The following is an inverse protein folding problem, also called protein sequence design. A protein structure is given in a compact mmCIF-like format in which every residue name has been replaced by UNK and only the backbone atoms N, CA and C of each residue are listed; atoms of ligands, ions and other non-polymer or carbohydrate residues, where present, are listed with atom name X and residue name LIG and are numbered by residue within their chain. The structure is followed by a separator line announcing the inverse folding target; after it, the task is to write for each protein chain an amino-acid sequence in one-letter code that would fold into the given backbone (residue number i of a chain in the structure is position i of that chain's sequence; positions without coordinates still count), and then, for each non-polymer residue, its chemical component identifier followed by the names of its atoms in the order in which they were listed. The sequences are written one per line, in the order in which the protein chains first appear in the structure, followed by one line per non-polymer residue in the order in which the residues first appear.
data_IF_406041801369
#
_entry.id   IF_406041801369
#
_cell.length_a   1.000
_cell.length_b   1.000
_cell.length_c   1.000
_cell.angle_alpha   90.00
_cell.angle_beta   90.00
_cell.angle_gamma   90.00
#
_symmetry.space_group_name_H-M   'P 1'
#
loop_
_entity.id
_entity.type
_entity.pdbx_description
1 polymer ?
#
# COMPACT_ATOMS: atom_id res chain seq x y z
N UNK A 1 -4.01 -21.11 -32.80
CA UNK A 1 -3.78 -19.50 -32.62
C UNK A 1 -4.76 -19.28 -30.83
N UNK A 2 -3.23 -18.54 -30.68
CA UNK A 2 -3.64 -17.45 -29.21
C UNK A 2 -5.01 -16.48 -29.03
N UNK A 3 -5.99 -16.36 -28.28
CA UNK A 3 -6.92 -15.33 -28.38
C UNK A 3 -5.60 -14.32 -27.62
N UNK A 4 -6.01 -13.10 -27.53
CA UNK A 4 -5.43 -12.08 -27.04
C UNK A 4 -6.35 -11.17 -26.72
N UNK A 5 -6.32 -10.45 -25.12
CA UNK A 5 -7.05 -9.23 -24.63
C UNK A 5 -6.19 -8.25 -24.04
N UNK A 6 -6.72 -6.84 -24.70
CA UNK A 6 -6.05 -5.83 -23.90
C UNK A 6 -6.84 -5.07 -23.24
N UNK A 7 -6.42 -5.13 -22.17
CA UNK A 7 -7.26 -4.00 -21.14
C UNK A 7 -6.09 -2.39 -20.14
N UNK A 8 -6.73 -2.11 -20.10
CA UNK A 8 -6.31 -0.83 -19.06
C UNK A 8 -5.43 -1.08 -18.35
N UNK A 9 -4.58 -0.86 -17.63
CA UNK A 9 -3.10 -0.82 -16.64
C UNK A 9 -4.16 -1.34 -15.20
N UNK A 10 -4.32 -2.37 -14.69
CA UNK A 10 -5.36 -3.04 -13.43
C UNK A 10 -4.55 -2.03 -11.54
N UNK A 11 -5.34 -1.89 -10.98
CA UNK A 11 -5.00 -1.94 -9.65
C UNK A 11 -5.50 -3.24 -8.80
N UNK A 12 -4.82 -3.28 -7.54
CA UNK A 12 -4.63 -4.36 -6.86
C UNK A 12 -4.81 -4.36 -5.16
N UNK A 13 -4.85 -5.45 -4.16
CA UNK A 13 -4.65 -4.96 -3.38
C UNK A 13 -3.89 -5.80 -2.01
N UNK A 14 -2.86 -5.56 -0.98
CA UNK A 14 -2.01 -6.12 -0.01
C UNK A 14 -0.83 -6.40 -0.59
N UNK A 15 0.41 -6.37 0.01
CA UNK A 15 2.02 -6.29 0.57
C UNK A 15 2.43 -6.55 1.78
N UNK A 16 3.34 -7.45 1.97
CA UNK A 16 4.03 -7.54 3.06
C UNK A 16 5.17 -6.79 3.41
N UNK A 17 6.42 -7.09 4.46
CA UNK A 17 7.13 -6.22 4.77
C UNK A 17 8.44 -6.94 4.93
N UNK A 18 9.37 -6.33 4.74
CA UNK A 18 10.88 -7.16 4.90
C UNK A 18 11.42 -7.54 3.62
N UNK A 19 12.12 -8.83 3.93
CA UNK A 19 12.50 -9.61 2.92
C UNK A 19 11.23 -9.89 1.88
N UNK A 20 10.17 -10.03 1.98
CA UNK A 20 9.00 -10.36 1.44
C UNK A 20 8.45 -9.50 0.95
N UNK A 21 8.56 -7.88 1.53
CA UNK A 21 8.41 -6.86 0.56
C UNK A 21 9.05 -7.03 -0.75
N UNK A 22 10.66 -6.86 -0.62
CA UNK A 22 11.32 -6.88 -1.35
C UNK A 22 11.34 -7.68 -2.89
N UNK A 23 10.83 -9.06 -2.11
CA UNK A 23 10.53 -9.95 -3.22
C UNK A 23 9.43 -10.00 -4.35
N UNK A 24 8.27 -9.52 -3.68
CA UNK A 24 7.25 -9.42 -3.84
C UNK A 24 6.68 -7.92 -4.88
N UNK A 25 6.67 -7.11 -4.24
CA UNK A 25 6.57 -5.53 -4.82
C UNK A 25 7.41 -5.52 -6.45
N UNK A 26 8.38 -6.19 -7.32
CA UNK A 26 8.38 -6.03 -8.40
C UNK A 26 7.22 -6.54 -9.13
N UNK A 27 6.64 -7.74 -8.80
CA UNK A 27 6.09 -8.77 -9.23
C UNK A 27 4.20 -8.11 -9.15
N UNK A 28 3.95 -7.32 -8.27
CA UNK A 28 2.99 -6.40 -8.17
C UNK A 28 2.83 -5.14 -9.24
N UNK A 29 4.59 -4.60 -8.81
CA UNK A 29 4.42 -3.37 -9.78
C UNK A 29 4.57 -3.43 -11.46
N UNK A 30 4.79 -4.61 -11.91
CA UNK A 30 4.98 -5.11 -12.62
C UNK A 30 3.71 -5.15 -13.85
N UNK A 31 2.28 -5.53 -12.54
CA UNK A 31 1.02 -5.27 -13.82
C UNK A 31 -0.01 -4.38 -13.20
N UNK A 32 0.61 -4.07 -12.16
CA UNK A 32 -0.22 -3.04 -11.37
C UNK A 32 0.47 -1.77 -11.15
N UNK A 33 -0.80 -0.33 -11.44
CA UNK A 33 -0.53 0.97 -11.23
C UNK A 33 -0.26 1.05 -10.04
N UNK A 34 -1.42 1.02 -9.09
CA UNK A 34 -1.55 1.34 -7.50
C UNK A 34 -2.03 -0.01 -7.29
N UNK A 35 -2.05 0.10 -5.78
CA UNK A 35 -2.53 -0.89 -4.66
C UNK A 35 -3.26 -0.18 -3.42
N UNK A 36 -4.16 -1.00 -2.71
CA UNK A 36 -4.63 -0.54 -1.52
C UNK A 36 -3.76 -1.67 -0.43
N UNK A 37 -3.37 -0.93 0.43
CA UNK A 37 -2.11 -1.73 1.17
C UNK A 37 -3.20 -1.71 2.62
N UNK A 38 -3.29 -3.00 2.82
CA UNK A 38 -3.54 -3.50 3.93
C UNK A 38 -2.62 -3.16 5.28
N UNK A 39 -3.07 -3.07 6.42
CA UNK A 39 -2.14 -2.49 7.56
C UNK A 39 -2.12 -3.69 8.82
N UNK A 40 -2.32 -4.75 7.98
CA UNK A 40 -2.22 -6.03 9.07
C UNK A 40 -1.08 -6.70 9.12
N UNK A 41 0.22 -5.55 9.30
CA UNK A 41 1.46 -5.75 9.62
C UNK A 41 1.75 -6.40 11.27
N UNK A 42 2.75 -6.74 11.64
CA UNK A 42 3.11 -7.51 12.40
C UNK A 42 4.37 -6.31 13.32
N UNK A 43 3.66 -5.31 13.92
CA UNK A 43 2.34 -5.02 14.63
C UNK A 43 1.75 -3.89 13.59
N UNK A 44 0.67 -4.12 13.75
CA UNK A 44 -0.36 -3.59 12.52
C UNK A 44 -0.22 -1.93 12.31
N UNK A 45 -0.33 -1.29 11.22
CA UNK A 45 -0.10 -0.12 11.29
C UNK A 45 -1.35 1.06 11.42
N UNK A 46 -1.70 1.27 13.05
CA UNK A 46 -2.43 2.05 13.52
C UNK A 46 -2.63 3.62 13.19
N UNK A 47 -1.12 4.27 13.30
CA UNK A 47 -1.42 5.55 12.98
C UNK A 47 -0.70 6.13 11.65
N UNK A 48 -1.20 7.38 11.40
CA UNK A 48 -0.38 8.28 9.88
C UNK A 48 0.83 8.09 9.86
N UNK A 49 1.55 8.58 11.19
CA UNK A 49 2.70 8.02 11.08
C UNK A 49 3.74 6.70 10.33
N UNK A 50 3.22 6.02 11.46
CA UNK A 50 2.81 4.41 10.78
C UNK A 50 3.00 4.03 9.15
N UNK A 51 1.73 4.44 8.57
CA UNK A 51 1.71 4.43 7.73
C UNK A 51 2.80 5.03 6.11
N UNK A 52 3.09 6.31 6.95
CA UNK A 52 3.78 6.67 6.02
C UNK A 52 5.63 6.32 6.05
N UNK A 53 5.85 6.23 7.06
CA UNK A 53 7.23 5.25 7.14
C UNK A 53 6.82 3.64 6.37
N UNK A 54 5.31 3.07 6.79
CA UNK A 54 5.48 1.73 5.81
C UNK A 54 5.58 2.25 4.09
N UNK A 55 4.72 3.32 3.71
CA UNK A 55 5.07 3.52 2.32
C UNK A 55 6.22 3.87 1.96
N UNK A 56 7.31 4.80 2.60
CA UNK A 56 8.73 4.87 2.14
C UNK A 56 9.42 3.82 2.22
N UNK A 57 9.47 2.51 3.45
CA UNK A 57 9.80 1.53 3.07
C UNK A 57 9.53 0.73 1.33
N UNK A 58 8.04 0.86 1.35
CA UNK A 58 7.89 0.23 -0.09
C UNK A 58 8.46 0.70 -1.37
N UNK A 59 8.33 2.11 -1.14
CA UNK A 59 9.06 2.81 -2.28
C UNK A 59 10.44 2.61 -2.87
N UNK A 60 10.98 2.36 -1.46
CA UNK A 60 12.42 2.07 -1.25
C UNK A 60 12.83 0.90 -1.73
N UNK A 61 11.81 -0.15 -1.68
CA UNK A 61 12.14 -1.67 -2.31
C UNK A 61 11.83 -1.68 -3.95
N UNK A 62 11.21 -0.08 -4.81
CA UNK A 62 10.50 -0.73 -6.18
C UNK A 62 12.07 -0.41 -7.04
N UNK A 63 12.14 -1.36 -8.07
CA UNK A 63 13.33 -0.99 -8.79
C UNK A 63 12.97 0.13 -9.93
N UNK A 64 14.49 0.60 -10.12
CA UNK A 64 14.78 1.49 -10.97
C UNK A 64 13.64 1.09 -12.11
N UNK A 65 12.90 2.41 -12.84
CA UNK A 65 12.62 2.41 -13.79
C UNK A 65 10.70 1.64 -13.94
N UNK A 66 10.22 1.40 -12.60
CA UNK A 66 9.44 1.46 -12.16
C UNK A 66 8.15 2.31 -11.79
N UNK A 67 7.36 2.21 -11.81
CA UNK A 67 6.67 3.28 -11.63
C UNK A 67 5.00 2.02 -10.46
N UNK A 68 4.75 2.67 -9.23
CA UNK A 68 3.73 2.02 -8.43
C UNK A 68 3.42 3.24 -7.47
N UNK A 69 2.12 3.09 -6.96
CA UNK A 69 1.66 3.81 -6.27
C UNK A 69 1.18 3.24 -4.90
N UNK A 70 1.56 3.28 -3.92
CA UNK A 70 0.80 2.24 -2.52
C UNK A 70 -0.25 3.36 -1.82
N UNK A 71 -1.72 2.60 -2.11
CA UNK A 71 -2.60 3.38 -1.63
C UNK A 71 -2.89 3.29 -0.06
N UNK A 72 -2.27 3.72 0.75
CA UNK A 72 -2.04 3.04 2.64
C UNK A 72 -3.17 3.42 3.19
N UNK A 73 -3.80 2.31 4.03
CA UNK A 73 -4.96 2.19 4.94
C UNK A 73 -4.51 2.25 6.03
N UNK A 74 -5.12 2.06 7.27
CA UNK A 74 -5.11 2.28 8.57
C UNK A 74 -5.59 1.04 9.21
N UNK A 75 -5.32 0.05 10.25
CA UNK A 75 -5.81 -0.78 11.17
C UNK A 75 -6.87 0.04 12.27
N UNK A 76 -8.15 -0.64 12.00
CA UNK A 76 -8.97 0.02 12.74
C UNK A 76 -8.89 -0.73 14.44
N UNK A 77 -8.60 0.15 15.82
CA UNK A 77 -8.30 -0.51 17.07
C UNK A 77 -9.49 0.79 17.70
N UNK A 78 -10.20 -0.11 19.18
CA UNK A 78 -10.18 0.72 20.35
C UNK A 78 -9.42 2.07 20.49
N UNK A 79 -8.01 2.41 20.20
CA UNK A 79 -7.47 3.30 20.43
C UNK A 79 -7.40 4.19 19.06
N UNK A 80 -7.83 3.69 18.44
CA UNK A 80 -7.49 4.94 16.79
C UNK A 80 -8.07 6.15 17.66
N UNK A 81 -7.23 7.02 17.32
CA UNK A 81 -7.50 8.38 17.46
C UNK A 81 -7.93 8.88 16.25
N UNK A 82 -9.23 9.52 16.15
CA UNK A 82 -9.90 10.44 15.50
C UNK A 82 -9.56 11.12 14.33
N UNK A 83 -8.38 12.03 15.35
CA UNK A 83 -7.68 13.11 14.82
C UNK A 83 -6.72 13.22 13.94
N UNK A 84 -5.80 11.82 14.26
CA UNK A 84 -4.90 11.33 13.20
C UNK A 84 -5.44 10.62 11.86
N UNK A 85 -6.41 9.85 11.89
CA UNK A 85 -7.45 9.36 11.14
C UNK A 85 -7.81 10.83 9.96
N UNK A 86 -8.29 11.52 10.73
CA UNK A 86 -8.58 12.78 9.60
C UNK A 86 -7.13 13.39 9.08
N UNK A 87 -6.36 14.10 9.77
CA UNK A 87 -5.02 14.43 9.47
C UNK A 87 -4.21 13.75 8.28
N UNK A 88 -4.51 12.48 8.29
CA UNK A 88 -3.47 11.17 7.64
C UNK A 88 -4.73 11.02 6.35
N UNK A 89 -5.42 11.19 6.11
CA UNK A 89 -6.74 11.46 4.78
C UNK A 89 -6.16 12.69 4.41
N UNK A 90 -6.51 13.74 4.99
CA UNK A 90 -6.46 15.21 4.50
C UNK A 90 -4.85 15.17 3.65
N UNK A 91 -4.07 14.84 4.55
CA UNK A 91 -2.50 14.73 3.57
C UNK A 91 -2.59 14.07 2.23
N UNK A 92 -3.83 13.12 1.92
CA UNK A 92 -3.29 12.76 0.78
C UNK A 92 -2.89 11.04 1.07
N UNK A 93 -2.35 10.39 2.33
CA UNK A 93 -1.33 9.43 2.39
C UNK A 93 -2.44 8.44 2.63
N UNK A 94 -3.62 8.16 3.27
CA UNK A 94 -4.20 7.36 4.14
C UNK A 94 -5.79 7.49 2.94
N UNK A 95 -6.28 6.26 2.48
CA UNK A 95 -7.12 6.10 1.46
C UNK A 95 -8.58 5.46 2.02
N UNK A 96 -8.06 4.15 3.28
CA UNK A 96 -9.27 3.90 4.22
C UNK A 96 -8.85 3.47 5.20
N UNK A 97 -9.58 3.27 6.10
CA UNK A 97 -9.15 2.27 7.30
C UNK A 97 -9.77 1.14 6.82
N UNK A 98 -9.07 -0.21 7.98
CA UNK A 98 -9.66 -1.62 7.62
C UNK A 98 -10.02 -2.04 8.67
N UNK A 99 -11.31 -2.45 9.32
CA UNK A 99 -11.65 -3.36 10.13
C UNK A 99 -11.29 -4.72 10.06
#
# INVERSE_FOLDING_TARGET
MTQTLTLRRPDDMHLRDGAMLAAVLPETARHFARAIIMPNLVPPVVTGAEAAAYRDRILACLPEGMAFEPLMTLYLTEATDPADVAAAHASGLVKAVKL
#
